data_IF_162279213545
#
_entry.id   IF_162279213545
#
_cell.length_a   1.000
_cell.length_b   1.000
_cell.length_c   1.000
_cell.angle_alpha   90.00
_cell.angle_beta   90.00
_cell.angle_gamma   90.00
#
_symmetry.space_group_name_H-M   'P 1'
#
loop_
_entity.id
_entity.type
_entity.pdbx_description
1 polymer ?
#
# COMPACT_ATOMS: atom_id res chain seq x y z
N UNK A 1 10.32 4.27 19.03
CA UNK A 1 10.64 3.79 17.30
C UNK A 1 10.36 5.60 16.53
N UNK A 2 10.94 5.68 15.75
CA UNK A 2 11.37 6.87 14.94
C UNK A 2 10.48 6.86 13.57
N UNK A 3 9.98 7.88 13.10
CA UNK A 3 9.66 8.65 11.90
C UNK A 3 9.92 9.42 11.49
N UNK A 4 9.96 9.49 9.92
CA UNK A 4 11.32 10.66 9.16
C UNK A 4 9.29 11.75 8.88
N UNK A 5 9.16 12.76 9.50
CA UNK A 5 8.30 13.90 9.77
C UNK A 5 8.46 14.44 8.31
N UNK A 6 7.54 14.77 7.56
CA UNK A 6 8.11 15.60 6.07
C UNK A 6 7.67 17.22 6.89
N UNK A 7 6.95 17.12 7.47
CA UNK A 7 6.96 18.38 7.69
C UNK A 7 8.25 19.09 8.82
N UNK A 8 8.57 18.56 9.48
CA UNK A 8 10.38 19.03 9.97
C UNK A 8 11.54 18.41 9.10
N UNK A 9 11.23 17.30 8.60
CA UNK A 9 12.17 17.29 7.71
C UNK A 9 13.55 16.30 8.30
N UNK A 10 13.16 15.91 9.36
CA UNK A 10 13.77 14.77 10.41
C UNK A 10 13.32 13.81 10.89
N UNK A 11 14.44 12.54 11.27
CA UNK A 11 13.56 11.69 11.78
C UNK A 11 13.49 12.29 13.61
N UNK A 12 12.02 11.67 13.85
CA UNK A 12 11.54 12.22 15.34
C UNK A 12 11.24 11.15 15.97
N UNK A 13 11.18 11.36 17.41
CA UNK A 13 10.58 9.76 18.30
C UNK A 13 8.80 10.30 18.21
N UNK A 14 8.40 8.94 17.69
CA UNK A 14 6.70 9.01 17.62
C UNK A 14 6.32 9.04 19.43
N UNK A 15 5.59 9.56 19.12
CA UNK A 15 5.27 9.79 20.53
C UNK A 15 3.22 9.98 20.46
N UNK A 16 2.51 9.13 20.58
CA UNK A 16 1.34 9.02 20.41
C UNK A 16 0.24 10.37 21.34
N UNK A 17 -0.50 10.90 20.26
CA UNK A 17 -1.41 11.74 21.50
C UNK A 17 -2.33 11.07 22.66
N UNK A 18 -2.31 9.39 22.71
CA UNK A 18 -2.88 8.73 23.62
C UNK A 18 -2.01 7.46 23.73
N UNK A 19 -1.71 7.28 25.07
CA UNK A 19 -0.61 6.19 25.24
C UNK A 19 -0.75 4.57 24.76
N UNK A 20 -0.15 4.14 24.09
CA UNK A 20 0.01 3.00 23.07
C UNK A 20 -1.22 3.01 21.87
N UNK A 21 -1.17 4.30 21.47
CA UNK A 21 -2.68 4.00 20.27
C UNK A 21 -2.22 4.84 19.38
N UNK A 22 -2.15 4.42 18.26
CA UNK A 22 -2.27 4.64 16.83
C UNK A 22 -3.35 5.21 15.74
N UNK A 23 -3.48 6.57 16.07
CA UNK A 23 -4.45 7.17 15.10
C UNK A 23 -4.04 7.46 13.56
N UNK A 24 -4.24 7.02 12.60
CA UNK A 24 -3.25 6.89 11.53
C UNK A 24 -4.41 6.91 10.29
N UNK A 25 -4.37 8.20 9.61
CA UNK A 25 -5.54 8.49 7.90
C UNK A 25 -4.13 7.99 7.16
N UNK A 26 -5.01 8.01 5.67
CA UNK A 26 -4.05 7.50 4.45
C UNK A 26 -5.03 7.93 3.55
N UNK A 27 -4.39 9.03 2.30
CA UNK A 27 -5.14 9.64 1.35
C UNK A 27 -5.53 7.62 0.77
N UNK A 28 -6.78 7.70 0.21
CA UNK A 28 -6.98 6.77 -0.53
C UNK A 28 -7.26 6.84 -1.65
N UNK A 29 -7.60 6.05 -3.43
CA UNK A 29 -7.45 6.12 -4.46
C UNK A 29 -9.04 6.27 -4.66
N UNK A 30 -8.66 7.88 -6.10
CA UNK A 30 -10.14 8.05 -7.09
C UNK A 30 -10.52 7.08 -7.51
N UNK A 31 -11.49 6.51 -7.70
CA UNK A 31 -11.91 5.19 -8.19
C UNK A 31 -12.83 4.94 -9.18
N UNK A 32 -11.77 5.48 -9.94
CA UNK A 32 -12.33 5.78 -11.42
C UNK A 32 -11.89 4.54 -12.23
N UNK A 33 -10.73 4.22 -11.96
CA UNK A 33 -10.26 3.10 -12.86
C UNK A 33 -9.62 2.40 -12.12
N UNK A 34 -8.87 1.38 -12.68
CA UNK A 34 -7.66 0.09 -11.95
C UNK A 34 -6.50 0.67 -11.60
N UNK A 35 -6.20 0.39 -10.17
CA UNK A 35 -4.82 0.65 -9.44
C UNK A 35 -3.63 0.21 -9.63
N UNK A 36 -2.91 1.30 -10.11
CA UNK A 36 -1.02 0.99 -10.47
C UNK A 36 -0.41 0.70 -9.36
N UNK A 37 0.95 0.34 -9.96
CA UNK A 37 1.71 -0.08 -8.77
C UNK A 37 2.26 1.17 -7.80
N UNK A 38 1.76 2.54 -8.14
CA UNK A 38 2.27 3.38 -7.10
C UNK A 38 0.97 3.42 -6.32
N UNK A 39 -0.15 3.11 -6.16
CA UNK A 39 -1.40 2.78 -5.32
C UNK A 39 -0.49 1.18 -4.30
N UNK A 40 -0.21 0.06 -5.08
CA UNK A 40 0.71 -0.81 -4.42
C UNK A 40 1.22 -0.11 -3.49
N UNK A 41 2.33 0.74 -3.56
CA UNK A 41 3.68 1.28 -3.13
C UNK A 41 3.05 2.09 -1.86
N UNK A 42 2.28 2.41 -1.62
CA UNK A 42 1.84 3.35 -1.02
C UNK A 42 1.00 2.36 0.15
N UNK A 43 0.21 1.93 -0.25
CA UNK A 43 -0.44 0.73 0.52
C UNK A 43 0.56 -0.08 1.29
N UNK A 44 1.19 -0.79 0.17
CA UNK A 44 2.34 -1.41 1.40
C UNK A 44 3.11 -0.96 2.55
N UNK A 45 3.28 0.74 2.62
CA UNK A 45 4.57 1.49 3.17
C UNK A 45 3.38 1.31 4.08
N UNK A 46 2.21 1.80 3.98
CA UNK A 46 1.62 1.85 5.44
C UNK A 46 1.07 0.72 5.84
N UNK A 47 0.75 -0.43 5.14
CA UNK A 47 1.04 -1.63 5.73
C UNK A 47 1.66 -2.15 6.48
N UNK A 48 3.10 -2.06 6.50
CA UNK A 48 4.58 -2.14 6.67
C UNK A 48 4.15 -0.95 8.58
N UNK A 49 4.01 0.36 7.94
CA UNK A 49 3.87 0.54 9.44
C UNK A 49 2.98 0.18 10.51
N UNK A 50 2.14 -0.01 9.96
CA UNK A 50 0.57 -0.55 10.55
C UNK A 50 1.22 -1.94 11.57
N UNK A 51 1.98 -2.69 10.72
CA UNK A 51 2.78 -3.96 11.28
C UNK A 51 3.71 -3.52 12.34
N UNK A 52 4.52 -3.13 11.78
CA UNK A 52 5.48 -2.57 12.92
C UNK A 52 4.95 -2.04 14.25
N UNK A 53 4.12 -1.03 14.18
CA UNK A 53 3.21 -0.44 15.28
C UNK A 53 2.35 -1.18 16.29
N UNK A 54 1.95 -2.52 15.50
CA UNK A 54 1.37 -3.78 16.45
C UNK A 54 2.44 -4.32 16.81
N UNK A 55 3.17 -4.80 16.36
CA UNK A 55 4.17 -6.02 16.79
C UNK A 55 5.41 -4.91 17.58
N UNK A 56 4.92 -3.92 17.98
CA UNK A 56 5.59 -2.63 18.68
C UNK A 56 4.80 -2.68 20.24
N UNK A 57 3.66 -2.96 20.42
CA UNK A 57 2.81 -3.11 21.14
C UNK A 57 1.71 -2.17 21.34
N UNK A 58 1.77 -0.60 19.92
CA UNK A 58 0.37 0.44 19.68
C UNK A 58 -0.85 -0.58 19.44
N UNK A 59 -2.07 -0.13 19.90
CA UNK A 59 -3.79 -0.22 19.19
C UNK A 59 -3.47 0.94 18.24
N UNK A 60 -3.83 -0.14 17.27
CA UNK A 60 -3.87 0.88 15.55
C UNK A 60 -4.79 1.15 15.24
N UNK A 61 -5.35 2.31 15.26
CA UNK A 61 -6.62 2.68 13.99
C UNK A 61 -6.23 2.75 12.83
N UNK A 62 -5.96 2.35 11.72
CA UNK A 62 -5.26 3.06 10.51
C UNK A 62 -6.91 3.30 9.64
N UNK A 63 -7.21 4.31 8.73
CA UNK A 63 -8.14 4.88 8.06
C UNK A 63 -7.62 5.20 6.69
N UNK A 64 -8.40 4.73 5.47
CA UNK A 64 -8.09 5.05 4.17
C UNK A 64 -9.57 5.23 3.70
N UNK A 65 -9.55 6.37 3.29
CA UNK A 65 -10.99 6.69 2.21
C UNK A 65 -10.70 6.29 0.91
N UNK A 66 -12.02 6.46 0.15
CA UNK A 66 -12.50 6.04 -1.28
C UNK A 66 -12.78 7.49 -1.92
N UNK A 67 -12.27 7.83 -2.87
CA UNK A 67 -12.33 9.06 -3.52
C UNK A 67 -13.61 8.73 -4.61
N UNK A 68 -15.36 8.71 -4.22
CA UNK A 68 -15.71 7.97 -5.03
C UNK A 68 -16.80 8.99 -5.52
N UNK A 69 -16.74 10.23 -5.65
CA UNK A 69 -17.20 11.84 -6.22
C UNK A 69 -16.13 12.23 -7.00
N UNK A 70 -15.97 12.44 -7.88
CA UNK A 70 -15.22 13.41 -8.55
C UNK A 70 -15.38 13.48 -9.92
N UNK A 71 -14.62 14.59 -10.45
CA UNK A 71 -15.13 15.18 -12.02
C UNK A 71 -14.33 13.90 -12.94
N UNK A 72 -13.56 13.13 -12.85
CA UNK A 72 -12.93 12.05 -13.40
C UNK A 72 -14.12 10.37 -13.29
N UNK A 73 -14.62 10.31 -12.04
CA UNK A 73 -15.19 9.34 -11.84
C UNK A 73 -17.02 9.77 -12.63
N UNK A 74 -17.31 11.01 -12.64
CA UNK A 74 -18.88 11.47 -13.47
C UNK A 74 -18.59 11.06 -15.04
N UNK A 75 -17.13 11.90 -15.74
CA UNK A 75 -17.10 11.97 -16.29
C UNK A 75 -16.98 10.38 -17.19
N UNK A 76 -16.62 9.60 -16.50
CA UNK A 76 -16.21 7.85 -16.99
C UNK A 76 -17.86 7.39 -16.98
N UNK A 77 -18.06 7.56 -15.69
CA UNK A 77 -19.92 7.31 -15.95
C UNK A 77 -20.70 7.20 -16.71
N UNK A 78 -20.14 8.83 -17.46
CA UNK A 78 -21.31 9.09 -18.40
C UNK A 78 -21.12 8.26 -19.72
N UNK A 79 -19.78 8.62 -20.16
CA UNK A 79 -19.16 7.69 -20.91
C UNK A 79 -19.21 6.23 -21.31
N UNK A 80 -19.80 5.51 -19.81
CA UNK A 80 -20.12 3.77 -19.95
C UNK A 80 -21.17 3.92 -20.06
N UNK A 81 -22.31 4.62 -20.05
CA UNK A 81 -23.68 4.94 -19.52
C UNK A 81 -23.95 3.97 -18.30
N UNK A 82 -23.28 4.28 -16.77
CA UNK A 82 -23.09 3.46 -15.93
C UNK A 82 -23.31 4.51 -14.86
N UNK A 83 -24.06 4.90 -13.75
CA UNK A 83 -23.97 5.25 -12.64
C UNK A 83 -22.49 5.73 -11.94
N UNK A 84 -22.76 6.59 -11.39
CA UNK A 84 -21.26 6.71 -10.64
C UNK A 84 -21.01 5.85 -9.46
N UNK A 85 -22.52 5.24 -8.52
CA UNK A 85 -21.94 4.23 -7.48
C UNK A 85 -21.61 2.83 -8.08
N UNK A 86 -22.12 2.32 -9.24
CA UNK A 86 -21.82 1.18 -9.90
C UNK A 86 -20.24 1.56 -10.83
N UNK A 87 -20.15 2.38 -11.25
CA UNK A 87 -18.71 2.72 -11.23
C UNK A 87 -17.71 2.53 -9.99
N UNK A 88 -17.68 3.19 -9.15
CA UNK A 88 -17.09 3.39 -8.02
C UNK A 88 -16.82 2.01 -7.27
N UNK A 89 -18.58 1.24 -7.43
CA UNK A 89 -18.05 0.15 -6.70
C UNK A 89 -17.43 -1.14 -7.55
N UNK A 90 -17.42 -0.96 -8.60
CA UNK A 90 -16.76 -1.78 -9.32
C UNK A 90 -14.78 -1.74 -8.98
N UNK A 91 -14.49 -0.46 -9.16
CA UNK A 91 -13.12 -0.11 -8.60
C UNK A 91 -12.61 0.10 -7.44
N UNK A 92 -13.60 -0.13 -6.57
CA UNK A 92 -13.59 -0.14 -5.33
C UNK A 92 -13.36 -1.81 -4.76
N UNK A 93 -14.10 -2.91 -5.94
CA UNK A 93 -13.98 -4.19 -5.61
C UNK A 93 -12.11 -5.01 -6.34
N UNK A 94 -12.01 -3.82 -7.37
CA UNK A 94 -10.93 -4.50 -8.04
C UNK A 94 -9.84 -4.02 -7.33
N UNK A 95 -9.73 -2.57 -6.29
CA UNK A 95 -8.73 -2.45 -5.57
C UNK A 95 -8.60 -2.94 -4.46
N UNK A 96 -9.62 -3.51 -3.69
CA UNK A 96 -9.67 -4.56 -3.01
C UNK A 96 -9.15 -6.05 -3.23
N UNK A 97 -9.68 -6.24 -4.41
CA UNK A 97 -9.12 -7.37 -4.50
C UNK A 97 -7.27 -7.82 -5.12
N UNK A 98 -6.82 -6.40 -5.39
CA UNK A 98 -5.63 -6.25 -6.03
C UNK A 98 -5.00 -6.11 -4.76
N UNK A 99 -4.75 -5.09 -3.73
CA UNK A 99 -4.09 -5.41 -2.65
C UNK A 99 -4.28 -6.59 -1.81
N UNK A 100 -5.26 -7.30 -1.56
CA UNK A 100 -5.55 -8.26 -0.63
C UNK A 100 -4.99 -9.38 -1.44
N UNK A 101 -4.43 -9.53 -2.75
CA UNK A 101 -3.27 -10.44 -3.28
C UNK A 101 -2.02 -10.03 -3.11
N UNK A 102 -1.84 -9.01 -2.66
CA UNK A 102 -0.42 -7.94 -2.38
C UNK A 102 -0.49 -8.32 -0.77
N UNK A 103 -1.35 -8.66 0.20
CA UNK A 103 -1.21 -9.44 1.75
C UNK A 103 -1.18 -8.39 2.61
N UNK A 104 -2.06 -6.89 1.97
CA UNK A 104 -2.24 -5.56 2.61
C UNK A 104 -3.42 -5.72 3.50
N UNK A 105 -2.96 -5.50 4.95
CA UNK A 105 -4.31 -5.83 5.76
C UNK A 105 -5.24 -4.86 5.38
N UNK A 106 -6.50 -5.22 5.71
CA UNK A 106 -7.80 -4.08 5.49
C UNK A 106 -7.60 -2.91 6.29
N UNK A 107 -8.20 -1.77 6.13
CA UNK A 107 -7.85 -1.08 7.06
C UNK A 107 -9.18 -0.93 8.22
N UNK A 108 -8.72 -0.54 9.41
CA UNK A 108 -9.74 -0.50 10.21
C UNK A 108 -11.23 0.45 9.76
N UNK A 109 -11.17 1.46 9.20
CA UNK A 109 -12.29 1.97 8.20
C UNK A 109 -12.17 2.43 6.95
N UNK A 110 -12.97 2.25 6.41
CA UNK A 110 -12.66 2.29 4.55
C UNK A 110 -13.88 3.57 4.34
N UNK A 111 -13.90 5.03 4.77
CA UNK A 111 -15.14 5.98 4.31
C UNK A 111 -14.96 6.28 2.84
N UNK A 112 -16.00 6.29 2.51
CA UNK A 112 -16.61 6.67 0.87
C UNK A 112 -16.84 7.99 0.96
N UNK A 113 -16.15 9.04 -0.04
CA UNK A 113 -16.67 10.44 0.29
C UNK A 113 -18.52 10.97 -0.11
N UNK A 114 -18.70 9.97 -0.87
CA UNK A 114 -20.39 10.23 -1.08
C UNK A 114 -21.21 10.08 0.32
N UNK A 115 -20.58 9.10 1.37
CA UNK A 115 -21.06 8.52 2.62
C UNK A 115 -21.46 9.91 3.56
N UNK A 116 -20.02 10.67 3.35
CA UNK A 116 -19.95 11.95 4.18
C UNK A 116 -20.20 13.54 3.66
N UNK A 117 -21.05 13.57 2.56
CA UNK A 117 -21.46 15.18 1.97
C UNK A 117 -22.19 15.73 3.65
N UNK A 118 -22.69 15.36 3.97
CA UNK A 118 -23.17 16.40 5.33
C UNK A 118 -21.74 17.13 5.89
N UNK A 119 -21.21 15.92 6.39
CA UNK A 119 -20.29 16.50 7.01
C UNK A 119 -18.97 17.64 6.51
N UNK A 120 -19.00 17.22 5.37
CA UNK A 120 -18.46 18.43 4.16
C UNK A 120 -19.00 19.60 3.86
N UNK A 121 -20.28 19.74 4.15
CA UNK A 121 -20.91 20.62 4.20
C UNK A 121 -20.69 21.80 5.10
N UNK A 122 -21.10 20.89 6.20
CA UNK A 122 -20.90 21.59 7.90
C UNK A 122 -19.69 22.00 8.03
N UNK A 123 -18.88 21.59 7.19
CA UNK A 123 -16.93 22.27 7.70
C UNK A 123 -17.32 23.49 6.82
N UNK A 124 -17.67 23.32 5.36
CA UNK A 124 -17.65 24.49 4.65
C UNK A 124 -18.60 25.63 5.47
N UNK A 125 -19.82 25.45 5.84
CA UNK A 125 -20.50 26.43 6.77
C UNK A 125 -19.17 27.35 7.27
N UNK A 126 -19.08 26.09 8.62
CA UNK A 126 -18.02 26.62 9.43
C UNK A 126 -17.15 27.99 9.00
N UNK A 127 -16.69 27.53 7.45
CA UNK A 127 -15.79 28.07 7.21
C UNK A 127 -16.16 29.49 6.40
N UNK A 128 -17.62 29.22 5.99
CA UNK A 128 -18.17 30.43 5.71
C UNK A 128 -18.47 31.81 6.87
N UNK A 129 -18.91 31.08 7.99
CA UNK A 129 -19.01 32.03 8.87
C UNK A 129 -18.25 32.54 9.49
N UNK A 130 -16.92 31.90 9.36
CA UNK A 130 -15.92 32.69 9.91
C UNK A 130 -15.16 33.39 9.01
N UNK A 131 -16.22 33.94 7.48
CA UNK A 131 -15.13 34.44 6.55
C UNK A 131 -14.18 34.12 5.93
N UNK A 132 -14.07 33.14 6.13
CA UNK A 132 -12.45 32.24 5.41
C UNK A 132 -12.66 31.69 3.96
N UNK A 133 -13.75 30.80 3.89
CA UNK A 133 -14.67 30.70 3.00
C UNK A 133 -15.30 31.84 1.77
N UNK A 134 -15.60 31.95 0.50
CA UNK A 134 -16.39 32.65 -0.26
C UNK A 134 -17.05 31.86 -1.87
N UNK A 135 -17.95 32.85 -1.81
CA UNK A 135 -18.34 32.47 -2.76
C UNK A 135 -18.39 33.33 -4.02
N UNK A 136 -18.10 33.01 -5.27
CA UNK A 136 -18.06 33.81 -6.66
C UNK A 136 -19.13 33.44 -7.48
N UNK A 137 -19.22 34.30 -8.41
CA UNK A 137 -20.41 35.01 -9.25
C UNK A 137 -20.86 33.49 -9.80
N UNK A 138 -19.97 32.45 -10.09
CA UNK A 138 -20.94 31.31 -10.59
C UNK A 138 -21.29 30.05 -9.33
N UNK A 139 -21.57 30.65 -8.63
CA UNK A 139 -22.00 29.76 -7.21
C UNK A 139 -20.79 28.92 -6.18
N UNK A 140 -19.79 28.86 -7.27
CA UNK A 140 -18.65 28.02 -6.74
C UNK A 140 -17.91 28.46 -4.95
N UNK A 141 -17.90 27.81 -4.19
CA UNK A 141 -17.27 28.28 -3.05
C UNK A 141 -15.79 28.02 -2.80
N UNK A 142 -14.82 28.96 -2.49
CA UNK A 142 -13.48 28.97 -2.47
C UNK A 142 -13.21 28.88 -1.41
N UNK A 143 -11.87 28.35 -0.48
CA UNK A 143 -11.44 29.26 0.62
C UNK A 143 -10.27 29.93 0.38
N UNK A 144 -10.32 31.31 0.80
CA UNK A 144 -8.95 32.20 1.32
C UNK A 144 -7.98 31.89 1.80
N UNK A 145 -7.02 31.40 1.19
CA UNK A 145 -5.70 30.93 1.91
C UNK A 145 -4.86 32.11 2.56
N UNK A 146 -4.76 32.99 1.93
CA UNK A 146 -4.70 34.37 3.21
C UNK A 146 -4.66 34.23 4.45
N UNK A 147 -6.22 33.83 4.84
CA UNK A 147 -6.29 33.76 6.22
C UNK A 147 -5.57 32.69 6.80
N UNK A 148 -4.53 31.31 6.41
CA UNK A 148 -4.13 30.32 6.96
C UNK A 148 -2.67 31.36 6.96
N UNK A 149 -2.34 31.68 8.33
CA UNK A 149 -0.76 32.15 8.39
C UNK A 149 0.12 31.00 8.49
N UNK A 150 -0.53 30.02 7.96
CA UNK A 150 0.83 28.86 7.95
C UNK A 150 0.22 28.02 6.92
N UNK A 151 -0.06 28.34 5.72
CA UNK A 151 -0.12 27.95 4.72
C UNK A 151 1.18 27.95 3.89
N UNK A 152 1.37 26.51 3.16
CA UNK A 152 2.34 26.41 2.70
C UNK A 152 3.99 25.73 3.65
N UNK A 153 3.36 26.22 4.78
CA UNK A 153 4.22 25.57 6.17
C UNK A 153 4.66 23.74 5.93
N UNK A 154 3.83 23.13 5.68
CA UNK A 154 3.90 21.96 5.23
C UNK A 154 4.88 21.41 4.45
N UNK A 155 4.18 21.97 3.09
CA UNK A 155 5.36 21.30 1.75
C UNK A 155 6.69 22.18 1.71
N UNK A 156 6.88 23.46 2.20
CA UNK A 156 7.30 24.42 2.38
C UNK A 156 7.77 24.58 0.72
N UNK A 157 6.88 25.62 0.51
CA UNK A 157 6.92 25.94 -1.08
C UNK A 157 8.33 26.85 -1.48
N UNK A 158 9.18 26.12 -2.32
CA UNK A 158 9.96 26.44 -3.04
C UNK A 158 8.64 26.79 -4.53
N UNK A 159 9.09 28.33 -4.74
CA UNK A 159 8.24 28.61 -5.58
C UNK A 159 8.31 28.55 -7.25
N UNK A 160 8.73 27.54 -7.14
CA UNK A 160 8.90 26.69 -8.49
C UNK A 160 8.23 25.27 -9.15
N UNK A 161 7.08 25.55 -8.48
CA UNK A 161 6.00 24.36 -8.80
C UNK A 161 4.88 25.58 -9.72
N UNK A 162 4.90 25.85 -10.83
CA UNK A 162 3.84 26.41 -11.29
C UNK A 162 2.48 25.71 -10.91
N UNK A 163 1.49 26.71 -10.43
CA UNK A 163 0.27 25.79 -10.26
C UNK A 163 -0.24 25.86 -11.14
N UNK A 164 -0.80 24.42 -11.36
CA UNK A 164 -0.64 23.70 -12.84
C UNK A 164 -1.84 24.93 -13.55
N UNK A 165 -1.65 24.77 -14.72
CA UNK A 165 -2.62 25.75 -15.54
C UNK A 165 -4.02 25.05 -15.85
N UNK A 166 -5.03 25.10 -14.77
CA UNK A 166 -6.20 24.82 -14.79
C UNK A 166 -6.93 26.23 -14.87
N UNK A 167 -7.56 26.18 -15.71
CA UNK A 167 -8.05 27.98 -16.39
C UNK A 167 -8.03 28.63 -15.37
N UNK A 168 -7.93 30.13 -15.11
CA UNK A 168 -7.87 31.11 -14.68
C UNK A 168 -9.85 31.60 -14.04
N UNK A 169 -10.34 31.27 -13.41
CA UNK A 169 -11.17 31.45 -12.60
C UNK A 169 -10.34 33.29 -12.26
N UNK A 170 -11.12 33.77 -13.39
CA UNK A 170 -10.96 35.57 -12.42
C UNK A 170 -11.02 35.71 -11.42
N UNK A 171 -12.26 35.36 -10.83
CA UNK A 171 -12.75 35.56 -9.79
C UNK A 171 -12.11 34.97 -8.42
N UNK A 172 -11.47 34.09 -9.00
CA UNK A 172 -10.27 33.82 -7.60
C UNK A 172 -10.04 35.08 -6.58
N UNK A 173 -9.76 35.43 -5.49
CA UNK A 173 -8.88 36.51 -5.16
C UNK A 173 -7.34 36.16 -4.71
N UNK A 174 -6.82 34.74 -4.60
CA UNK A 174 -5.42 34.41 -4.90
C UNK A 174 -5.13 33.36 -5.66
N UNK A 175 -4.16 33.28 -6.62
CA UNK A 175 -4.13 31.90 -7.58
C UNK A 175 -4.06 30.39 -6.90
N UNK A 176 -3.71 30.66 -5.28
CA UNK A 176 -3.60 29.23 -4.25
C UNK A 176 -4.95 29.27 -4.03
N UNK A 177 -5.68 30.23 -4.13
CA UNK A 177 -7.31 29.48 -3.42
C UNK A 177 -8.20 28.43 -4.15
N UNK A 178 -8.94 27.56 -3.32
CA UNK A 178 -8.98 26.27 -3.86
C UNK A 178 -10.37 26.25 -3.72
N UNK A 179 -11.34 25.46 -4.44
CA UNK A 179 -12.63 25.13 -4.51
C UNK A 179 -12.86 23.89 -3.59
N UNK A 180 -14.11 24.61 -2.63
CA UNK A 180 -14.50 23.27 -1.37
C UNK A 180 -15.96 22.82 -1.84
N UNK A 181 -17.03 23.43 -2.74
CA UNK A 181 -17.73 23.41 -3.65
C UNK A 181 -17.58 23.89 -4.88
N UNK A 182 -17.93 23.02 -5.77
CA UNK A 182 -18.33 23.43 -7.11
C UNK A 182 -19.68 23.13 -7.44
N UNK A 183 -20.24 24.27 -7.91
CA UNK A 183 -21.96 24.77 -8.15
C UNK A 183 -22.41 23.76 -9.25
N UNK A 184 -23.36 23.28 -9.45
CA UNK A 184 -23.81 22.11 -10.08
C UNK A 184 -24.19 23.21 -11.63
N UNK A 185 -23.31 22.87 -12.65
CA UNK A 185 -23.87 23.57 -13.98
C UNK A 185 -24.45 23.27 -15.22
N UNK A 186 -25.55 22.39 -14.77
CA UNK A 186 -26.70 21.80 -15.62
C UNK A 186 -26.57 20.59 -16.34
N UNK A 187 -27.59 19.76 -17.30
CA UNK A 187 -27.81 18.91 -17.56
C UNK A 187 -27.10 17.97 -17.72
N UNK A 188 -26.33 18.37 -17.72
CA UNK A 188 -24.46 17.40 -18.04
C UNK A 188 -23.79 17.07 -16.84
N UNK A 189 -23.87 17.99 -15.66
CA UNK A 189 -22.99 17.86 -14.20
C UNK A 189 -23.71 16.74 -13.29
N UNK A 190 -23.42 17.06 -12.38
CA UNK A 190 -23.68 15.97 -11.02
C UNK A 190 -23.76 16.40 -9.71
N UNK A 191 -24.38 17.07 -9.44
CA UNK A 191 -25.10 17.67 -8.08
C UNK A 191 -25.91 17.14 -6.80
N UNK A 192 -25.11 17.04 -5.68
CA UNK A 192 -26.41 17.08 -4.83
C UNK A 192 -26.73 18.17 -3.99
N UNK A 193 -28.09 17.97 -3.54
CA UNK A 193 -28.61 18.83 -2.93
C UNK A 193 -28.27 19.19 -1.25
N UNK A 194 -28.19 20.94 -1.27
CA UNK A 194 -27.40 20.79 -0.33
C UNK A 194 -27.55 22.54 0.25
N UNK A 195 -27.79 23.27 1.53
CA UNK A 195 -28.19 24.46 2.02
C UNK A 195 -26.63 25.35 1.25
N UNK A 196 -25.36 25.05 1.01
CA UNK A 196 -24.88 25.87 -0.05
C UNK A 196 -25.48 25.55 -1.49
N UNK A 197 -26.30 25.14 -1.46
CA UNK A 197 -26.53 25.15 -3.35
C UNK A 197 -26.62 23.72 -3.84
N UNK A 198 -27.39 23.25 -4.87
CA UNK A 198 -26.73 22.36 -5.46
C UNK A 198 -25.58 22.27 -5.99
N UNK A 199 -24.83 21.15 -6.03
CA UNK A 199 -23.32 20.97 -6.66
C UNK A 199 -22.45 19.79 -5.55
N UNK A 200 -21.30 19.42 -5.66
CA UNK A 200 -20.59 18.20 -5.05
C UNK A 200 -19.44 19.19 -4.37
N UNK A 201 -18.70 18.39 -3.38
CA UNK A 201 -17.09 18.87 -2.61
C UNK A 201 -16.36 18.97 -3.62
N UNK A 202 -15.33 19.86 -3.62
CA UNK A 202 -13.93 19.83 -3.87
C UNK A 202 -13.05 18.93 -3.27
N UNK A 203 -12.07 18.25 -4.60
CA UNK A 203 -11.29 17.40 -3.98
C UNK A 203 -10.18 17.08 -2.29
N UNK A 204 -10.29 18.04 -1.81
CA UNK A 204 -9.58 18.34 -1.26
C UNK A 204 -10.39 18.48 0.33
N UNK A 205 -11.81 18.67 0.54
CA UNK A 205 -12.55 19.16 1.47
C UNK A 205 -12.69 17.70 2.45
N UNK A 206 -13.18 16.50 1.27
CA UNK A 206 -13.48 15.22 1.86
C UNK A 206 -12.72 14.83 2.75
N UNK A 207 -11.75 14.82 2.46
CA UNK A 207 -10.53 14.12 3.35
C UNK A 207 -10.36 14.95 5.28
N UNK A 208 -10.80 16.07 4.86
CA UNK A 208 -10.25 16.92 6.47
C UNK A 208 -11.86 16.67 6.98
N UNK A 209 -12.78 16.59 6.39
CA UNK A 209 -14.29 16.28 6.91
C UNK A 209 -14.47 14.78 7.33
N UNK A 210 -13.72 13.86 6.88
CA UNK A 210 -13.97 12.54 6.89
C UNK A 210 -12.88 11.73 8.23
N UNK A 211 -11.61 12.32 8.38
CA UNK A 211 -10.96 12.38 9.67
C UNK A 211 -11.59 12.93 10.90
N UNK A 212 -11.98 14.37 10.66
CA UNK A 212 -12.79 14.53 11.37
C UNK A 212 -14.43 14.14 12.62
N UNK A 213 -14.94 13.15 11.17
CA UNK A 213 -16.08 12.14 11.93
C UNK A 213 -15.58 10.76 12.56
N UNK A 214 -14.47 10.39 11.65
CA UNK A 214 -14.00 9.02 12.19
C UNK A 214 -13.20 8.96 13.02
N UNK A 215 -11.93 10.09 12.49
CA UNK A 215 -10.70 9.41 13.68
C UNK A 215 -10.35 10.45 14.83
N UNK A 216 -10.76 11.83 14.22
CA UNK A 216 -10.47 13.22 15.50
C UNK A 216 -10.27 12.77 16.96
N UNK A 217 -9.22 13.52 17.58
CA UNK A 217 -9.61 13.49 18.86
C UNK A 217 -9.58 14.90 19.18
N UNK A 218 -10.39 14.83 20.23
CA UNK A 218 -10.97 16.18 20.96
C UNK A 218 -9.95 16.83 22.31
N UNK A 219 -10.21 18.29 21.98
CA UNK A 219 -9.08 18.49 23.29
C UNK A 219 -7.79 18.29 22.97
N UNK A 220 -6.73 18.24 21.87
CA UNK A 220 -5.51 18.01 21.55
C UNK A 220 -5.14 19.10 20.44
N UNK A 221 -4.14 19.50 20.61
CA UNK A 221 -3.57 20.51 19.33
C UNK A 221 -3.82 20.07 18.20
N UNK A 222 -3.17 18.65 18.14
CA UNK A 222 -3.79 17.70 16.91
C UNK A 222 -4.94 17.10 16.70
N UNK A 223 -5.59 16.72 15.61
CA UNK A 223 -6.98 15.51 15.44
C UNK A 223 -6.39 14.36 15.36
N UNK A 224 -5.29 14.08 14.74
CA UNK A 224 -5.10 12.06 14.31
C UNK A 224 -3.28 12.05 14.49
N UNK A 225 -2.52 11.36 15.18
CA UNK A 225 -1.24 11.03 15.11
C UNK A 225 -0.56 10.95 14.05
N UNK A 226 -0.51 10.16 12.94
CA UNK A 226 -0.26 10.25 11.87
C UNK A 226 -1.21 10.71 10.05
N UNK A 227 -0.53 11.29 9.27
CA UNK A 227 -1.21 11.09 8.27
C UNK A 227 -0.32 11.32 7.11
N UNK A 228 -0.84 10.88 6.16
CA UNK A 228 0.28 9.39 5.49
C UNK A 228 -0.80 10.01 3.80
N UNK A 229 0.05 9.42 2.97
CA UNK A 229 0.10 9.64 1.66
C UNK A 229 1.42 9.06 0.45
N UNK A 230 1.01 9.19 -0.94
CA UNK A 230 2.07 9.24 -1.72
C UNK A 230 3.28 10.81 -1.83
N UNK A 231 4.11 11.40 -1.99
CA UNK A 231 4.50 12.43 -1.95
C UNK A 231 4.31 13.10 -3.22
N UNK A 232 3.33 13.02 -3.83
CA UNK A 232 2.25 13.91 -4.94
C UNK A 232 0.95 14.14 -4.25
N UNK A 233 0.71 13.85 -2.94
CA UNK A 233 -0.31 14.53 -2.13
C UNK A 233 0.25 15.48 -0.94
N UNK A 234 1.64 15.28 -0.81
CA UNK A 234 1.99 16.64 0.05
C UNK A 234 1.90 17.89 -0.38
N UNK A 235 1.65 18.19 -2.14
CA UNK A 235 1.15 19.44 -2.55
C UNK A 235 0.47 19.47 -3.70
N UNK A 236 -0.68 19.88 -3.75
CA UNK A 236 -1.40 21.03 -3.12
C UNK A 236 -2.31 19.70 -2.25
N UNK A 237 -2.75 18.44 -2.22
CA UNK A 237 -3.31 18.04 -1.31
C UNK A 237 -3.36 17.98 0.46
N UNK A 238 -2.44 17.76 0.86
CA UNK A 238 -1.93 17.72 2.38
C UNK A 238 -2.21 19.05 2.32
N UNK A 239 -1.78 19.84 2.16
CA UNK A 239 -1.17 21.17 2.18
C UNK A 239 -3.02 22.31 2.89
N UNK A 240 -3.49 21.52 1.95
CA UNK A 240 -4.95 22.18 1.55
C UNK A 240 -5.90 21.85 2.51
N UNK A 241 -5.62 20.31 3.15
CA UNK A 241 -6.17 19.85 4.19
C UNK A 241 -5.66 20.12 5.46
N UNK A 242 -4.28 20.56 5.65
CA UNK A 242 -4.07 21.24 6.97
C UNK A 242 -4.93 22.46 6.93
N UNK A 243 -4.42 23.30 5.86
CA UNK A 243 -5.29 24.95 6.02
C UNK A 243 -6.98 24.69 6.53
N UNK A 244 -7.56 23.51 5.64
CA UNK A 244 -8.85 23.45 5.83
C UNK A 244 -9.35 23.62 7.71
N UNK A 245 -8.30 22.80 7.78
CA UNK A 245 -8.54 21.84 9.37
C UNK A 245 -8.21 23.01 10.79
N UNK A 246 -6.97 23.77 10.20
CA UNK A 246 -6.50 24.66 10.95
C UNK A 246 -7.84 26.27 10.77
N UNK A 247 -8.15 26.36 9.70
CA UNK A 247 -8.99 27.56 9.67
C UNK A 247 -10.55 26.75 10.13
N UNK A 248 -10.85 25.98 10.07
CA UNK A 248 -12.38 25.02 10.43
C UNK A 248 -12.11 24.90 12.00
N UNK A 249 -11.54 24.27 12.56
CA UNK A 249 -11.29 23.90 13.81
C UNK A 249 -10.32 24.57 15.09
N UNK A 250 -9.06 25.51 14.27
CA UNK A 250 -8.31 26.15 14.76
C UNK A 250 -6.93 25.33 15.79
N UNK A 251 -7.21 24.14 15.26
CA UNK A 251 -6.33 23.15 15.73
C UNK A 251 -5.15 22.51 14.31
N UNK A 252 -4.23 21.69 14.26
CA UNK A 252 -3.48 21.04 13.83
C UNK A 252 -4.25 19.59 13.07
N UNK A 253 -3.93 19.26 11.98
CA UNK A 253 -4.35 17.71 11.48
C UNK A 253 -4.19 17.20 12.11
N UNK A 254 -2.59 17.12 11.85
CA UNK A 254 -1.92 15.69 12.30
C UNK A 254 -0.51 16.60 13.16
N UNK A 255 -0.14 15.49 13.91
CA UNK A 255 1.10 15.56 14.66
C UNK A 255 2.03 14.90 13.38
N UNK A 256 2.08 14.43 13.51
CA UNK A 256 2.65 13.72 12.30
C UNK A 256 2.52 13.59 10.68
N UNK A 257 3.22 13.64 9.84
CA UNK A 257 3.00 13.78 8.22
C UNK A 257 4.24 12.98 7.64
N UNK A 258 3.74 11.74 7.05
CA UNK A 258 4.39 10.60 6.38
C UNK A 258 4.13 10.36 4.96
N UNK A 259 4.83 10.33 4.51
CA UNK A 259 5.12 10.72 2.52
C UNK A 259 5.87 9.41 2.02
N UNK A 260 4.73 8.30 1.37
CA UNK A 260 5.90 7.32 0.38
C UNK A 260 6.42 7.82 -1.01
N UNK A 261 8.06 7.53 -1.13
CA UNK A 261 8.43 7.76 -3.05
C UNK A 261 7.79 7.10 -3.93
N UNK A 262 8.23 7.77 -4.91
CA UNK A 262 7.58 7.44 -6.37
C UNK A 262 7.87 5.96 -6.62
N UNK A 263 6.98 5.42 -7.90
CA UNK A 263 7.27 4.41 -8.67
C UNK A 263 7.75 5.32 -10.03
N UNK A 264 8.36 4.75 -10.68
CA UNK A 264 9.05 5.57 -11.96
C UNK A 264 8.75 3.59 -12.46
N UNK A 265 8.57 3.53 -14.35
CA UNK A 265 9.14 2.90 -15.08
C UNK A 265 10.47 3.60 -16.17
N UNK A 266 11.14 2.64 -16.49
CA UNK A 266 12.20 3.32 -17.28
C UNK A 266 12.62 4.85 -17.26
N UNK A 267 12.64 5.07 -15.84
CA UNK A 267 13.09 6.17 -15.29
C UNK A 267 11.86 7.11 -15.67
N UNK A 268 11.06 7.01 -16.26
CA UNK A 268 9.93 8.05 -16.55
C UNK A 268 9.21 7.86 -15.20
N UNK A 269 8.68 8.52 -14.84
CA UNK A 269 7.28 8.98 -13.63
C UNK A 269 6.24 8.30 -14.80
N UNK A 270 5.36 7.09 -13.85
CA UNK A 270 4.29 6.69 -14.01
C UNK A 270 3.15 7.35 -14.22
N UNK A 271 2.35 7.71 -15.27
CA UNK A 271 1.14 8.64 -15.78
C UNK A 271 0.41 7.71 -16.81
N UNK A 272 -0.96 8.45 -16.66
CA UNK A 272 -1.77 7.57 -17.41
C UNK A 272 -1.45 8.40 -18.92
N UNK A 273 -1.39 9.24 -19.18
CA UNK A 273 -1.47 10.25 -20.15
C UNK A 273 0.12 9.84 -20.92
N UNK A 274 1.04 9.07 -20.55
CA UNK A 274 2.25 8.38 -20.93
C UNK A 274 1.67 7.02 -21.60
N UNK A 275 0.49 6.86 -21.33
CA UNK A 275 0.36 5.29 -21.47
C UNK A 275 1.28 3.90 -21.00
N UNK A 276 2.28 4.04 -20.49
CA UNK A 276 2.65 3.67 -19.34
C UNK A 276 2.76 3.31 -17.89
N UNK A 277 1.12 2.98 -17.81
CA UNK A 277 0.70 2.71 -16.24
C UNK A 277 0.54 1.23 -16.02
N UNK A 278 1.22 0.69 -15.34
CA UNK A 278 1.18 -0.45 -14.82
C UNK A 278 0.46 -1.09 -13.61
N UNK A 279 -0.76 -1.63 -14.22
CA UNK A 279 -1.95 -2.16 -13.50
C UNK A 279 -1.46 -2.91 -12.43
N UNK A 280 -1.56 -3.00 -11.20
CA UNK A 280 -1.75 -4.15 -10.36
C UNK A 280 -1.96 -5.57 -10.83
N UNK A 281 -3.19 -5.39 -11.32
CA UNK A 281 -4.29 -5.97 -12.19
C UNK A 281 -3.05 -7.25 -12.77
N UNK A 282 -2.61 -6.15 -13.71
CA UNK A 282 -1.61 -7.03 -14.82
C UNK A 282 -0.31 -7.67 -14.48
N UNK A 283 -0.16 -6.78 -13.65
CA UNK A 283 1.45 -7.77 -12.72
C UNK A 283 0.89 -8.90 -12.28
N UNK A 284 -0.21 -9.02 -11.43
CA UNK A 284 -0.72 -10.23 -11.12
C UNK A 284 -1.04 -10.96 -11.72
N UNK A 285 -1.32 -11.44 -13.10
CA UNK A 285 -1.44 -12.06 -14.46
C UNK A 285 -0.03 -12.71 -14.32
N UNK A 286 0.81 -11.98 -14.21
CA UNK A 286 2.56 -12.91 -14.81
C UNK A 286 3.38 -13.28 -13.34
N UNK A 287 2.73 -12.38 -12.26
CA UNK A 287 3.64 -12.53 -10.74
C UNK A 287 2.75 -12.75 -9.66
N UNK A 288 2.76 -13.80 -8.73
CA UNK A 288 2.11 -13.78 -7.48
C UNK A 288 2.41 -12.87 -6.57
N UNK A 289 0.93 -11.96 -6.08
CA UNK A 289 1.42 -11.20 -5.17
C UNK A 289 2.01 -10.91 -3.78
N UNK A 290 2.75 -12.09 -3.81
CA UNK A 290 3.83 -11.85 -2.62
C UNK A 290 5.06 -11.60 -3.21
N UNK A 291 5.69 -11.86 -4.43
CA UNK A 291 6.85 -11.69 -5.36
C UNK A 291 6.72 -10.12 -5.54
N UNK A 292 5.38 -9.61 -6.03
CA UNK A 292 5.02 -8.37 -6.22
C UNK A 292 5.36 -7.46 -4.93
N UNK A 293 4.63 -7.95 -4.07
CA UNK A 293 5.30 -7.53 -2.45
C UNK A 293 6.56 -7.66 -2.26
N UNK A 294 7.05 -8.10 -2.02
CA UNK A 294 8.59 -9.19 -1.91
C UNK A 294 9.39 -7.52 -2.64
N UNK A 295 9.36 -7.29 -3.66
CA UNK A 295 9.56 -6.65 -4.91
C UNK A 295 9.83 -5.32 -4.26
N UNK A 296 8.33 -4.39 -4.07
CA UNK A 296 7.84 -3.65 -3.86
C UNK A 296 8.47 -3.01 -2.38
N UNK A 297 9.08 -3.93 -1.35
CA UNK A 297 9.22 -3.75 -0.08
C UNK A 297 10.36 -3.56 0.38
N UNK A 298 11.26 -4.32 -1.22
CA UNK A 298 12.51 -4.26 -1.32
C UNK A 298 13.83 -2.78 -1.07
N UNK A 299 12.28 -1.70 -1.30
CA UNK A 299 13.50 -0.40 -1.26
C UNK A 299 12.58 0.06 -0.04
N UNK A 300 13.63 1.11 0.58
CA UNK A 300 12.74 1.72 1.78
C UNK A 300 12.01 2.48 1.40
N UNK A 301 10.86 3.07 1.73
CA UNK A 301 9.58 3.32 1.49
C UNK A 301 9.38 5.02 1.12
N UNK A 302 10.36 5.40 1.49
CA UNK A 302 10.89 7.01 0.76
C UNK A 302 11.09 7.27 0.14
N UNK A 303 11.73 6.34 -0.59
CA UNK A 303 12.84 6.12 -1.54
C UNK A 303 11.77 5.75 -3.05
N UNK A 304 12.54 6.65 -4.35
CA UNK A 304 12.12 6.27 -5.41
C UNK A 304 12.15 4.86 -6.16
N UNK A 305 11.50 3.96 -6.25
CA UNK A 305 11.61 3.08 -7.05
C UNK A 305 11.03 2.80 -8.50
N UNK A 306 12.19 2.62 -9.05
CA UNK A 306 12.44 1.79 -10.53
C UNK A 306 12.10 0.89 -11.17
N UNK A 307 11.16 0.37 -11.37
CA UNK A 307 9.96 -0.64 -11.71
C UNK A 307 11.23 -1.34 -12.85
N UNK A 308 11.03 -2.35 -12.96
CA UNK A 308 11.98 -3.65 -13.80
C UNK A 308 11.75 -4.60 -13.54
N UNK A 309 11.36 -5.42 -14.18
CA UNK A 309 11.19 -6.92 -14.29
C UNK A 309 12.96 -7.89 -13.82
N UNK A 310 14.12 -7.30 -14.49
CA UNK A 310 15.20 -8.05 -14.03
C UNK A 310 15.04 -8.22 -12.37
N UNK A 311 15.20 -6.67 -11.82
CA UNK A 311 15.10 -6.51 -10.10
C UNK A 311 14.25 -7.22 -9.74
N UNK A 312 13.03 -7.26 -10.25
CA UNK A 312 11.63 -8.23 -9.45
C UNK A 312 12.41 -9.70 -9.46
N UNK A 313 12.83 -10.12 -10.48
CA UNK A 313 12.88 -11.55 -10.25
C UNK A 313 14.44 -12.15 -9.54
N UNK A 314 15.43 -10.74 -9.55
CA UNK A 314 16.43 -11.00 -8.44
C UNK A 314 15.87 -11.18 -6.93
N UNK A 315 14.69 -10.08 -6.53
CA UNK A 315 14.36 -9.95 -5.31
C UNK A 315 13.51 -11.04 -5.28
N UNK A 316 13.20 -11.86 -5.88
CA UNK A 316 12.20 -13.17 -5.72
C UNK A 316 13.34 -14.20 -5.02
N UNK A 317 14.37 -14.45 -5.49
CA UNK A 317 15.08 -15.08 -4.83
C UNK A 317 15.89 -15.11 -3.99
N UNK A 318 15.24 -14.05 -3.20
CA UNK A 318 14.94 -13.61 -1.49
C UNK A 318 13.80 -14.41 -0.97
N UNK A 319 12.75 -14.57 -1.49
CA UNK A 319 11.61 -15.04 -1.36
C UNK A 319 11.45 -16.69 -1.56
N UNK A 320 12.55 -16.96 -2.48
CA UNK A 320 13.23 -18.49 -2.54
C UNK A 320 13.99 -19.03 -1.33
N UNK A 321 14.76 -18.34 -0.77
CA UNK A 321 15.37 -18.17 0.16
C UNK A 321 14.52 -18.67 1.38
N UNK A 322 13.72 -18.30 1.52
CA UNK A 322 12.26 -17.88 2.37
C UNK A 322 12.06 -19.23 2.72
N UNK A 323 11.26 -19.48 1.51
CA UNK A 323 10.96 -20.66 1.49
C UNK A 323 11.60 -21.97 1.17
N UNK A 324 12.47 -21.66 0.86
CA UNK A 324 13.27 -23.24 0.73
C UNK A 324 13.80 -23.69 2.33
N UNK A 325 14.00 -23.11 2.94
CA UNK A 325 13.93 -22.38 4.46
C UNK A 325 12.48 -23.42 5.17
N UNK A 326 11.74 -22.31 5.26
CA UNK A 326 10.44 -23.21 5.47
C UNK A 326 9.92 -24.36 4.96
N UNK A 327 10.52 -25.03 3.95
CA UNK A 327 10.07 -27.02 3.61
C UNK A 327 11.03 -27.47 4.89
N UNK A 328 12.74 -27.37 5.19
CA UNK A 328 13.02 -28.08 5.70
C UNK A 328 12.44 -28.37 7.68
N UNK A 329 11.95 -27.15 7.71
CA UNK A 329 11.03 -26.74 9.15
C UNK A 329 10.22 -27.30 9.31
N UNK A 330 8.96 -27.80 8.20
CA UNK A 330 7.22 -27.58 8.98
C UNK A 330 7.20 -28.63 9.97
N UNK A 331 6.51 -28.78 10.47
CA UNK A 331 5.46 -29.73 11.63
C UNK A 331 5.88 -29.42 12.96
N UNK A 332 6.98 -28.60 13.67
CA UNK A 332 7.47 -28.56 14.74
C UNK A 332 7.39 -26.86 15.13
N UNK A 333 6.53 -26.85 16.43
CA UNK A 333 5.83 -25.64 16.92
C UNK A 333 6.81 -25.23 17.81
N UNK A 334 7.54 -23.64 18.13
CA UNK A 334 8.42 -23.51 18.83
C UNK A 334 8.17 -21.94 19.13
N UNK A 335 9.34 -21.28 20.10
CA UNK A 335 9.03 -20.04 20.20
C UNK A 335 10.00 -19.34 19.55
N UNK A 336 9.68 -17.29 19.20
CA UNK A 336 10.61 -16.64 18.49
C UNK A 336 11.88 -16.34 19.38
N UNK A 337 13.21 -16.42 18.41
CA UNK A 337 14.20 -16.10 19.08
C UNK A 337 14.06 -14.56 19.41
N UNK A 338 14.10 -14.72 20.74
CA UNK A 338 13.88 -13.12 21.49
C UNK A 338 15.03 -11.96 20.96
N UNK A 339 16.28 -12.17 20.22
CA UNK A 339 17.15 -11.44 20.01
C UNK A 339 17.18 -11.27 18.53
N UNK A 340 16.42 -11.94 17.50
CA UNK A 340 16.25 -12.04 16.50
C UNK A 340 14.93 -11.18 15.86
N UNK A 341 13.69 -10.93 16.93
CA UNK A 341 12.53 -10.15 17.13
C UNK A 341 13.04 -9.14 17.61
N UNK A 342 14.04 -9.08 18.79
CA UNK A 342 14.48 -7.50 18.78
C UNK A 342 15.07 -6.53 17.98
N UNK A 343 15.87 -7.52 17.00
CA UNK A 343 17.13 -6.64 16.23
C UNK A 343 16.25 -6.33 15.03
N UNK A 344 15.65 -7.25 14.04
CA UNK A 344 14.80 -6.45 12.89
C UNK A 344 13.58 -5.78 13.28
N UNK A 345 12.88 -5.89 14.92
CA UNK A 345 12.17 -4.80 15.14
C UNK A 345 12.98 -3.29 15.29
N UNK A 346 13.92 -3.38 15.95
CA UNK A 346 14.72 -1.97 15.90
C UNK A 346 14.96 -1.57 14.52
N UNK A 347 15.30 -2.29 13.70
CA UNK A 347 15.57 -1.88 12.40
C UNK A 347 14.30 -1.17 11.57
N UNK A 348 12.99 -1.71 11.91
CA UNK A 348 11.97 -1.45 11.29
C UNK A 348 11.02 0.04 12.45
N UNK A 349 12.41 -0.17 13.54
CA UNK A 349 11.45 1.11 14.34
C UNK A 349 12.37 2.08 13.81
N UNK A 350 13.46 2.53 13.01
CA UNK A 350 14.53 3.18 12.79
C UNK A 350 13.77 3.72 11.35
N UNK A 351 12.32 4.42 11.39
CA UNK A 351 12.01 4.80 10.24
C UNK A 351 11.77 3.68 8.96
N UNK A 352 11.41 3.06 9.23
CA UNK A 352 10.96 1.54 8.70
C UNK A 352 12.23 1.06 8.22
N UNK A 353 13.53 0.86 8.29
CA UNK A 353 14.54 0.84 7.66
C UNK A 353 14.41 -0.71 7.05
N UNK A 354 13.82 -1.28 6.05
CA UNK A 354 13.45 -2.35 5.58
C UNK A 354 14.97 -2.86 4.87
N UNK A 355 15.79 -2.06 4.35
CA UNK A 355 17.46 -2.81 4.11
C UNK A 355 17.94 -3.36 5.62
N UNK A 356 17.86 -2.32 6.51
CA UNK A 356 18.54 -3.44 7.93
C UNK A 356 17.93 -4.36 7.90
N UNK A 357 16.84 -4.04 8.16
CA UNK A 357 15.58 -5.46 8.46
C UNK A 357 16.13 -7.18 7.40
N UNK A 358 16.22 -6.24 6.11
CA UNK A 358 16.39 -7.52 5.18
C UNK A 358 17.58 -8.10 5.27
N UNK A 359 19.10 -7.58 6.01
CA UNK A 359 19.95 -7.83 5.75
C UNK A 359 20.22 -8.76 7.59
N UNK A 360 19.54 -8.55 8.59
CA UNK A 360 18.96 -9.04 9.70
C UNK A 360 18.35 -10.44 9.16
N UNK A 361 17.49 -10.51 8.42
CA UNK A 361 16.87 -11.31 7.73
C UNK A 361 17.47 -13.15 6.63
N UNK A 362 18.49 -11.76 6.46
CA UNK A 362 19.83 -12.82 5.37
C UNK A 362 20.61 -13.45 6.16
N UNK A 363 20.92 -13.15 7.19
CA UNK A 363 21.87 -13.46 8.20
C UNK A 363 21.02 -14.75 9.13
N UNK A 364 19.92 -14.47 9.28
CA UNK A 364 19.16 -15.63 10.35
C UNK A 364 19.13 -16.79 9.44
N UNK A 365 18.69 -16.42 7.70
CA UNK A 365 18.59 -17.44 7.08
C UNK A 365 19.96 -17.86 7.14
N UNK A 366 21.26 -17.34 6.49
CA UNK A 366 22.40 -18.14 6.47
C UNK A 366 22.75 -18.85 7.64
N UNK A 367 22.60 -18.47 9.10
CA UNK A 367 23.48 -19.11 9.98
C UNK A 367 22.73 -20.21 10.55
N UNK A 368 21.16 -20.12 10.11
CA UNK A 368 20.10 -21.22 10.42
C UNK A 368 20.43 -22.32 9.68
N UNK A 369 20.60 -22.07 8.18
CA UNK A 369 20.88 -23.46 7.23
C UNK A 369 21.91 -24.23 7.71
N UNK A 370 22.95 -23.42 8.04
CA UNK A 370 23.99 -24.20 8.59
C UNK A 370 24.00 -24.97 9.47
N UNK A 371 23.03 -24.59 11.05
CA UNK A 371 23.21 -25.27 11.74
C UNK A 371 22.45 -26.88 11.61
N UNK A 372 21.00 -26.32 10.94
CA UNK A 372 20.50 -27.33 9.93
C UNK A 372 21.13 -28.34 9.67
N UNK A 373 22.03 -28.00 8.40
CA UNK A 373 22.95 -29.00 7.80
C UNK A 373 23.59 -29.69 8.71
N UNK A 374 24.06 -28.83 9.89
CA UNK A 374 25.27 -29.76 10.96
C UNK A 374 24.44 -31.51 11.97
N UNK A 375 23.01 -30.72 11.68
CA UNK A 375 21.89 -31.60 12.73
C UNK A 375 20.42 -31.41 12.13
N UNK A 376 20.11 -31.75 11.37
CA UNK A 376 18.90 -32.01 10.44
C UNK A 376 17.79 -32.49 11.21
N UNK A 377 17.84 -32.88 12.43
CA UNK A 377 16.57 -33.48 13.21
C UNK A 377 16.57 -32.85 14.49
N UNK A 378 17.35 -31.82 14.33
CA UNK A 378 17.38 -30.74 16.04
C UNK A 378 15.80 -30.15 15.37
N UNK A 379 15.04 -30.60 16.56
CA UNK A 379 13.26 -30.01 16.77
C UNK A 379 13.25 -28.80 17.47
N UNK A 380 13.88 -28.52 18.49
CA UNK A 380 13.90 -27.27 19.10
C UNK A 380 14.45 -26.06 18.00
N UNK A 381 15.31 -26.72 17.02
CA UNK A 381 16.30 -25.54 16.03
C UNK A 381 14.89 -25.39 15.19
N UNK A 382 14.07 -26.44 14.38
CA UNK A 382 12.70 -26.62 13.57
C UNK A 382 11.88 -25.47 14.42
N UNK A 383 11.37 -25.67 15.27
CA UNK A 383 10.71 -25.06 16.29
C UNK A 383 10.96 -23.18 16.35
N UNK A 384 12.14 -23.17 16.89
CA UNK A 384 12.70 -21.76 16.31
C UNK A 384 12.51 -20.79 15.47
N UNK A 385 12.61 -21.81 14.45
CA UNK A 385 13.46 -21.14 12.51
C UNK A 385 11.71 -20.98 12.13
N UNK A 386 10.91 -21.55 12.54
CA UNK A 386 9.36 -21.70 12.08
C UNK A 386 8.51 -20.23 12.91
N UNK A 387 9.14 -20.29 14.03
CA UNK A 387 7.90 -19.22 14.81
C UNK A 387 9.20 -17.82 14.35
N UNK A 388 10.07 -17.94 14.07
CA UNK A 388 10.95 -16.88 13.35
C UNK A 388 10.40 -16.19 11.89
N UNK A 389 10.18 -17.27 11.30
CA UNK A 389 9.60 -17.01 9.84
C UNK A 389 8.27 -16.44 9.94
N UNK A 390 7.31 -17.13 10.99
CA UNK A 390 5.35 -16.60 11.15
C UNK A 390 6.07 -15.24 11.64
N UNK A 391 6.88 -14.76 12.28
CA UNK A 391 7.13 -13.02 12.46
C UNK A 391 7.38 -12.27 11.34
N UNK A 392 8.36 -13.18 10.76
CA UNK A 392 8.65 -12.28 9.35
C UNK A 392 7.00 -12.21 7.89
N UNK A 393 6.03 -13.48 8.64
CA UNK A 393 5.09 -13.26 7.31
C UNK A 393 4.46 -12.13 8.20
N UNK A 394 3.78 -12.03 9.66
CA UNK A 394 3.53 -10.22 10.32
C UNK A 394 3.94 -9.86 9.82
N UNK A 395 5.20 -9.57 9.92
CA UNK A 395 5.88 -8.19 10.41
C UNK A 395 5.84 -7.83 8.92
N UNK A 396 6.19 -8.28 7.41
CA UNK A 396 6.98 -7.96 6.45
C UNK A 396 5.72 -8.27 5.32
N UNK A 397 4.77 -9.54 5.76
CA UNK A 397 3.67 -9.60 5.18
C UNK A 397 4.13 -11.01 3.85
N UNK A 398 5.02 -10.96 3.97
CA UNK A 398 5.72 -12.49 3.04
C UNK A 398 5.79 -13.51 3.49
N UNK A 399 5.88 -14.49 2.87
CA UNK A 399 6.15 -15.94 3.28
C UNK A 399 4.58 -16.67 3.88
N UNK A 400 3.58 -16.41 3.43
CA UNK A 400 2.64 -16.91 4.18
C UNK A 400 2.27 -18.10 3.52
N UNK A 401 2.46 -18.66 1.81
CA UNK A 401 1.89 -20.02 1.45
C UNK A 401 2.85 -20.98 2.00
N UNK A 402 2.14 -22.29 1.62
CA UNK A 402 2.53 -23.31 2.12
C UNK A 402 4.31 -23.47 0.80
N UNK A 403 5.24 -24.06 0.91
CA UNK A 403 6.52 -23.92 0.48
C UNK A 403 5.82 -24.76 -1.16
N UNK A 404 5.62 -25.59 -1.44
CA UNK A 404 5.08 -26.76 -2.03
C UNK A 404 4.42 -25.57 -3.35
N UNK A 405 3.21 -25.27 -2.94
CA UNK A 405 1.98 -24.22 -3.26
C UNK A 405 3.20 -23.37 -4.14
N UNK A 406 3.85 -22.48 -3.34
CA UNK A 406 4.51 -21.40 -4.14
C UNK A 406 5.76 -22.03 -5.27
N UNK A 407 6.58 -22.80 -4.62
CA UNK A 407 7.42 -23.64 -5.79
C UNK A 407 6.70 -23.83 -6.96
N UNK A 408 5.60 -23.62 -7.05
CA UNK A 408 5.04 -24.65 -8.18
C UNK A 408 3.43 -23.68 -8.83
N UNK A 409 4.11 -22.15 -8.35
CA UNK A 409 3.59 -20.63 -8.80
C UNK A 409 3.38 -20.97 -10.51
N UNK A 410 2.09 -20.41 -11.22
CA UNK A 410 1.74 -20.18 -12.46
C UNK A 410 1.84 -21.67 -13.02
N UNK A 411 1.55 -23.03 -12.45
CA UNK A 411 1.03 -24.16 -12.83
C UNK A 411 -0.07 -24.50 -12.56
N UNK A 412 -1.14 -24.72 -13.64
CA UNK A 412 -2.60 -25.05 -13.16
C UNK A 412 -3.24 -26.17 -13.20
N UNK A 413 -4.22 -26.97 -12.35
CA UNK A 413 -4.38 -27.48 -11.60
C UNK A 413 -4.12 -29.38 -12.41
N UNK A 414 -4.53 -28.99 -14.22
CA UNK A 414 -4.34 -29.67 -14.93
C UNK A 414 -2.92 -30.34 -14.90
N UNK A 415 -2.10 -29.05 -15.14
CA UNK A 415 -0.71 -29.38 -15.64
C UNK A 415 0.22 -30.16 -14.04
N UNK A 416 -0.14 -29.88 -13.57
CA UNK A 416 0.09 -30.10 -11.97
C UNK A 416 -0.15 -31.64 -12.15
N UNK A 417 -1.39 -32.15 -12.30
CA UNK A 417 -1.98 -33.48 -12.55
C UNK A 417 -0.68 -34.38 -13.84
N UNK A 418 -0.45 -33.55 -14.97
CA UNK A 418 0.51 -34.14 -16.00
C UNK A 418 1.52 -34.41 -15.09
N UNK A 419 2.22 -33.38 -14.34
CA UNK A 419 3.08 -33.30 -13.92
C UNK A 419 3.74 -34.44 -12.77
N UNK A 420 2.81 -34.83 -11.90
CA UNK A 420 2.48 -35.92 -11.17
C UNK A 420 2.20 -37.26 -11.59
N UNK A 421 1.53 -37.46 -12.69
CA UNK A 421 1.48 -38.55 -13.67
C UNK A 421 3.38 -38.87 -14.29
N UNK A 422 3.61 -38.31 -14.61
CA UNK A 422 5.21 -38.05 -15.22
C UNK A 422 6.12 -38.16 -13.73
N UNK A 423 6.22 -38.07 -13.05
CA UNK A 423 6.66 -38.07 -11.76
C UNK A 423 6.64 -40.10 -11.39
N UNK A 424 5.22 -39.82 -11.45
CA UNK A 424 4.99 -41.17 -11.08
C UNK A 424 5.64 -42.31 -12.71
N UNK A 425 5.25 -42.31 -13.63
CA UNK A 425 5.71 -42.81 -14.67
C UNK A 425 7.76 -42.97 -14.45
N UNK A 426 8.44 -42.30 -14.26
CA UNK A 426 9.44 -42.01 -14.00
C UNK A 426 9.64 -42.42 -12.77
N UNK A 427 9.06 -42.88 -11.77
CA UNK A 427 8.98 -43.49 -10.49
C UNK A 427 8.99 -45.37 -10.69
N UNK A 428 8.47 -45.60 -11.63
CA UNK A 428 7.84 -46.65 -11.91
C UNK A 428 9.41 -47.17 -12.88
N UNK A 429 9.73 -46.17 -13.80
CA UNK A 429 11.11 -46.89 -14.74
C UNK A 429 12.40 -46.80 -14.25
N UNK A 430 12.19 -46.35 -12.59
CA UNK A 430 13.37 -46.67 -11.98
C UNK A 430 13.33 -47.85 -11.21
N UNK A 431 12.11 -48.24 -10.76
CA UNK A 431 11.95 -49.45 -10.10
C UNK A 431 12.52 -50.52 -11.03
N UNK A 432 11.85 -50.00 -12.43
CA UNK A 432 12.07 -51.91 -13.54
C UNK A 432 13.07 -51.25 -13.96
N UNK A 433 14.43 -50.50 -13.14
CA UNK A 433 15.64 -50.11 -13.50
C UNK A 433 16.14 -49.82 -15.10
N UNK A 434 15.10 -49.20 -15.68
CA UNK A 434 14.73 -48.36 -16.77
C UNK A 434 15.55 -46.63 -16.96
N UNK A 435 16.80 -46.86 -16.53
CA UNK A 435 17.21 -45.57 -16.20
C UNK A 435 17.15 -44.27 -17.57
N UNK A 436 17.49 -44.77 -18.65
CA UNK A 436 16.96 -44.22 -19.80
C UNK A 436 15.36 -44.04 -20.05
N UNK A 437 14.54 -44.53 -19.61
CA UNK A 437 13.35 -43.98 -19.64
C UNK A 437 12.82 -42.65 -18.34
N UNK A 438 13.51 -43.06 -17.37
CA UNK A 438 13.65 -42.38 -16.11
C UNK A 438 14.35 -40.71 -16.49
N UNK A 439 15.34 -40.80 -17.22
CA UNK A 439 15.96 -39.44 -17.79
C UNK A 439 15.44 -38.84 -18.50
N UNK A 440 15.04 -39.22 -19.34
CA UNK A 440 14.09 -38.94 -20.78
C UNK A 440 12.88 -37.87 -19.94
N UNK A 441 11.95 -38.49 -19.19
CA UNK A 441 10.90 -38.29 -18.54
C UNK A 441 11.20 -36.68 -17.61
N UNK A 442 13.01 -37.10 -17.10
CA UNK A 442 13.20 -35.59 -16.31
C UNK A 442 13.72 -34.36 -17.47
N UNK A 443 14.44 -34.95 -18.36
CA UNK A 443 14.73 -33.65 -19.31
C UNK A 443 13.85 -33.36 -20.08
N UNK A 444 12.59 -34.40 -20.49
CA UNK A 444 11.31 -33.77 -20.74
C UNK A 444 10.81 -32.53 -19.76
N UNK A 445 10.20 -32.72 -18.41
CA UNK A 445 9.85 -31.83 -17.40
C UNK A 445 10.89 -30.35 -17.42
N UNK A 446 12.20 -30.40 -17.68
CA UNK A 446 13.33 -29.76 -17.47
C UNK A 446 12.81 -28.58 -18.57
N UNK A 447 12.99 -29.13 -19.44
CA UNK A 447 12.35 -28.72 -20.93
C UNK A 447 10.39 -27.86 -21.01
N UNK A 448 10.08 -28.25 -20.21
CA UNK A 448 8.64 -27.36 -19.61
C UNK A 448 9.64 -26.64 -18.18
N UNK A 449 10.54 -26.41 -18.63
CA UNK A 449 10.90 -25.31 -17.03
C UNK A 449 10.64 -26.20 -15.02
N UNK A 450 10.42 -27.98 -15.39
CA UNK A 450 10.15 -27.99 -14.30
C UNK A 450 10.91 -28.76 -13.89
N UNK A 451 11.24 -28.62 -12.81
CA UNK A 451 12.82 -29.18 -11.84
C UNK A 451 12.78 -30.12 -10.79
N UNK A 452 12.83 -31.78 -10.97
CA UNK A 452 13.17 -32.81 -10.21
C UNK A 452 13.84 -32.48 -8.77
N UNK A 453 13.43 -32.83 -7.79
CA UNK A 453 14.29 -32.61 -6.82
C UNK A 453 14.21 -34.10 -5.65
N UNK A 454 14.87 -35.26 -5.80
CA UNK A 454 14.36 -36.48 -5.00
C UNK A 454 14.97 -36.43 -3.54
N UNK A 455 13.91 -36.64 -3.29
CA UNK A 455 14.27 -36.51 -1.37
C UNK A 455 14.07 -37.99 -0.75
N UNK A 456 14.32 -38.51 0.12
CA UNK A 456 13.89 -39.29 1.51
C UNK A 456 12.32 -39.55 1.39
N UNK A 457 11.91 -38.76 1.12
CA UNK A 457 10.35 -38.82 1.35
C UNK A 457 9.33 -39.12 -0.12
N UNK A 458 10.29 -38.81 -1.51
CA UNK A 458 10.11 -39.19 -2.44
C UNK A 458 10.57 -37.97 -3.82
N UNK A 459 9.83 -37.66 -4.71
CA UNK A 459 10.30 -36.74 -5.33
C UNK A 459 9.24 -35.53 -5.13
N UNK A 460 9.71 -34.61 -5.27
CA UNK A 460 9.41 -32.90 -5.05
C UNK A 460 9.58 -32.25 -6.60
N UNK A 461 8.73 -31.38 -6.67
CA UNK A 461 8.96 -29.93 -8.21
C UNK A 461 9.03 -29.43 -7.64
N UNK A 462 9.81 -27.52 -8.59
CA UNK A 462 9.57 -26.84 -8.46
C UNK A 462 9.62 -26.37 -10.01
N UNK A 463 8.15 -25.33 -10.42
CA UNK A 463 8.96 -24.39 -11.71
C UNK A 463 9.66 -23.77 -11.26
N UNK A 464 10.91 -23.52 -12.60
CA UNK A 464 11.70 -22.57 -13.09
C UNK A 464 11.29 -21.36 -13.49
N UNK A 465 11.48 -20.04 -13.17
CA UNK A 465 11.47 -18.76 -13.70
C UNK A 465 12.09 -18.75 -14.85
#
# INVERSE_FOLDING_TARGET
MFIYDTKLKQKVPFEPLVEKKANIYVCGPTVYDDAHLGHARSAIAFDLLRRTLELSGYEVMLVRNFTDIDDKIINKALKENKSIQELSSIYIESYTRDLNALNVKKPSLEPKASEYLDAMVHMIETLLEKNIAYRVSNGDIYLDTSKDKDYGSLSVHNSSIEFGRIGLVQEKRLEQDFVLWKSYKGDNDVGFDSPLGKGRPGWHIECSSMIFETLALANTPYQIDIHAGGADLLFPHHENEACQTRCAFGVELAKYWMHNGFVNINNEKMSKSLGNSFFIKDALKNYDGEILRNYLLGVHYRSVLNFNEEDLLVSKKRLDKIYRLKQRVLGTLGGINPNFKKEILECMQDDLNVSKALSVLESMLSSTNEKLDQNPKNKALKGEILANLKFIEELLGIGFKDPSAYFQLGVSESEKQDIENKIEERKRAKEQKDFLKADRIREELLNHKIALMDTPQGTIWEKLF
#
